data_IF_290323478601
#
_entry.id   IF_290323478601
#
_cell.length_a   1.000
_cell.length_b   1.000
_cell.length_c   1.000
_cell.angle_alpha   90.00
_cell.angle_beta   90.00
_cell.angle_gamma   90.00
#
_symmetry.space_group_name_H-M   'P 1'
#
loop_
_entity.id
_entity.type
_entity.pdbx_description
1 polymer ?
#
# COMPACT_ATOMS: atom_id res chain seq x y z
N UNK A 1 -8.55 -5.89 -20.77
CA UNK A 1 -7.31 -7.09 -20.25
C UNK A 1 -7.31 -6.66 -18.83
N UNK A 2 -6.55 -7.89 -18.15
CA UNK A 2 -6.86 -8.49 -16.83
C UNK A 2 -4.95 -7.74 -15.97
N UNK A 3 -5.49 -6.92 -15.11
CA UNK A 3 -4.54 -6.10 -14.81
C UNK A 3 -3.43 -7.62 -13.58
N UNK A 4 -2.14 -7.66 -13.84
CA UNK A 4 -1.53 -8.68 -13.34
C UNK A 4 -1.22 -8.05 -11.47
N UNK A 5 -2.10 -9.04 -10.37
CA UNK A 5 -1.96 -8.46 -9.08
C UNK A 5 -1.30 -9.90 -8.21
N UNK A 6 -1.17 -9.68 -7.20
CA UNK A 6 -1.03 -10.35 -6.04
C UNK A 6 -1.12 -9.90 -4.61
N UNK A 7 -1.15 -11.07 -3.62
CA UNK A 7 -1.97 -10.30 -2.54
C UNK A 7 -0.72 -10.69 -1.81
N UNK A 8 0.08 -9.81 -0.47
CA UNK A 8 0.54 -10.01 0.61
C UNK A 8 -0.75 -10.28 2.20
N UNK A 9 -0.10 -11.54 1.95
CA UNK A 9 -0.85 -12.14 3.60
C UNK A 9 -0.19 -11.39 4.99
N UNK A 10 -1.03 -11.69 5.65
CA UNK A 10 0.09 -11.45 6.97
C UNK A 10 -0.06 -12.40 8.02
N UNK A 11 0.34 -12.39 8.99
CA UNK A 11 0.50 -13.11 10.00
C UNK A 11 0.41 -13.16 11.06
N UNK A 12 -0.13 -11.41 11.26
CA UNK A 12 -0.11 -11.05 12.28
C UNK A 12 -0.11 -9.54 12.32
N UNK A 13 -0.08 -8.75 13.50
CA UNK A 13 -0.06 -7.05 13.94
C UNK A 13 1.49 -6.77 14.23
N UNK A 14 1.93 -5.45 13.44
CA UNK A 14 3.71 -5.20 13.89
C UNK A 14 4.53 -6.03 12.91
N UNK A 15 4.28 -6.80 12.28
CA UNK A 15 5.29 -8.03 11.54
C UNK A 15 6.09 -7.22 10.46
N UNK A 16 5.96 -5.84 10.20
CA UNK A 16 6.90 -5.63 9.07
C UNK A 16 5.89 -5.50 8.10
N UNK A 17 5.18 -5.76 8.05
CA UNK A 17 4.14 -5.50 6.36
C UNK A 17 4.18 -4.27 6.04
N UNK A 18 3.93 -3.07 6.32
CA UNK A 18 4.38 -1.72 6.08
C UNK A 18 5.76 -1.63 4.88
N UNK A 19 6.50 -1.72 6.12
CA UNK A 19 7.87 -1.74 5.19
C UNK A 19 8.35 -2.33 3.95
N UNK A 20 7.43 -3.75 4.07
CA UNK A 20 7.84 -4.86 3.26
C UNK A 20 7.06 -4.62 2.26
N UNK A 21 6.02 -3.89 2.28
CA UNK A 21 5.09 -3.80 0.95
C UNK A 21 6.07 -2.40 0.32
N UNK A 22 6.37 -1.73 1.14
CA UNK A 22 6.96 0.24 0.68
C UNK A 22 8.48 -0.66 -0.18
N UNK A 23 9.27 -1.48 -0.06
CA UNK A 23 10.46 -1.69 -0.50
C UNK A 23 9.82 -2.22 -1.71
N UNK A 24 8.52 -3.55 -1.98
CA UNK A 24 8.37 -4.20 -2.76
C UNK A 24 8.30 -3.02 -4.12
N UNK A 25 6.98 -2.18 -3.84
CA UNK A 25 6.73 -1.08 -4.73
C UNK A 25 7.80 -0.23 -4.81
N UNK A 26 8.65 0.06 -4.06
CA UNK A 26 9.89 0.71 -4.59
C UNK A 26 10.15 0.17 -5.98
N UNK A 27 10.82 -1.23 -5.86
CA UNK A 27 11.21 -2.05 -6.98
C UNK A 27 10.50 -2.21 -7.66
N UNK A 28 9.05 -2.33 -7.81
CA UNK A 28 8.47 -2.63 -8.81
C UNK A 28 8.27 -1.22 -9.89
N UNK A 29 8.24 -0.24 -8.90
CA UNK A 29 8.67 1.08 -9.65
C UNK A 29 9.48 1.49 -10.74
N UNK A 30 10.52 0.54 -10.37
CA UNK A 30 11.71 1.15 -11.19
C UNK A 30 11.35 -0.21 -12.70
N UNK A 31 11.16 -1.36 -12.41
CA UNK A 31 10.64 -1.91 -13.57
C UNK A 31 9.51 -2.02 -14.23
N UNK A 32 8.54 -1.33 -13.94
CA UNK A 32 7.36 -1.37 -14.59
C UNK A 32 6.61 0.13 -14.16
N UNK A 33 6.25 0.62 -15.61
CA UNK A 33 6.02 2.26 -15.92
C UNK A 33 4.18 2.51 -14.90
N UNK A 34 3.27 1.40 -14.46
CA UNK A 34 2.55 1.46 -14.07
C UNK A 34 2.46 0.38 -12.54
N UNK A 35 2.56 0.92 -11.25
CA UNK A 35 2.25 0.05 -10.02
C UNK A 35 1.47 0.91 -9.59
N UNK A 36 0.18 0.21 -9.05
CA UNK A 36 -0.68 0.35 -8.24
C UNK A 36 -0.53 -0.34 -6.85
N UNK A 37 -1.14 0.42 -5.38
CA UNK A 37 -0.77 -0.46 -4.51
C UNK A 37 -2.23 -0.27 -3.89
N UNK A 38 -2.88 -1.27 -3.21
CA UNK A 38 -3.96 -1.03 -2.24
C UNK A 38 -3.96 -1.70 -1.06
N UNK A 39 -4.17 -0.93 0.09
CA UNK A 39 -4.21 -1.38 0.95
C UNK A 39 -5.96 -1.80 1.61
N UNK A 40 -6.53 -2.49 2.20
CA UNK A 40 -7.63 -2.53 2.47
C UNK A 40 -7.81 -1.68 4.31
N UNK A 41 -8.90 -0.90 3.71
CA UNK A 41 -8.92 0.24 4.84
C UNK A 41 -8.72 -0.78 6.83
N UNK A 42 -7.61 -0.14 7.25
CA UNK A 42 -7.81 -0.05 9.09
C UNK A 42 -8.50 0.28 9.64
N UNK A 43 -8.14 0.59 10.74
CA UNK A 43 -8.75 1.34 11.62
C UNK A 43 -8.82 2.50 11.94
N UNK A 44 -7.12 3.07 11.65
CA UNK A 44 -6.55 4.24 11.91
C UNK A 44 -6.58 5.03 10.53
N UNK A 45 -7.46 6.25 10.53
CA UNK A 45 -7.60 6.85 9.36
C UNK A 45 -7.26 8.49 9.58
N UNK A 46 -6.19 9.06 8.54
CA UNK A 46 -6.22 10.66 8.26
C UNK A 46 -7.04 11.06 7.05
N UNK A 47 -6.78 12.46 7.48
CA UNK A 47 -7.57 13.71 6.19
C UNK A 47 -6.31 13.87 5.52
N UNK A 48 -5.99 13.44 4.82
CA UNK A 48 -5.03 14.30 3.46
C UNK A 48 -5.72 15.93 2.86
N UNK A 49 -4.92 16.36 2.45
CA UNK A 49 -4.77 17.90 2.17
C UNK A 49 -6.05 17.96 0.66
N UNK A 50 -6.18 17.08 0.48
CA UNK A 50 -7.54 16.98 -0.44
C UNK A 50 -8.73 16.84 -0.15
N UNK A 51 -8.72 16.77 1.58
CA UNK A 51 -9.69 16.24 2.12
C UNK A 51 -10.49 15.06 2.21
N UNK A 52 -9.79 14.04 1.42
CA UNK A 52 -10.04 12.85 1.48
C UNK A 52 -9.72 11.86 2.63
N UNK A 53 -10.52 10.69 3.38
CA UNK A 53 -10.03 10.62 4.21
C UNK A 53 -9.31 9.18 3.64
N UNK A 54 -8.48 8.64 4.42
CA UNK A 54 -7.21 7.51 3.93
C UNK A 54 -7.06 6.66 4.98
N UNK A 55 -6.65 5.51 4.73
CA UNK A 55 -6.20 4.68 6.11
C UNK A 55 -4.63 5.09 5.95
N UNK A 56 -4.08 5.47 7.55
CA UNK A 56 -2.73 6.47 7.87
C UNK A 56 -1.58 5.62 7.45
N UNK A 57 -1.47 4.26 6.65
CA UNK A 57 0.01 4.10 6.03
C UNK A 57 -0.51 4.32 4.73
N UNK A 58 -0.90 4.40 4.02
CA UNK A 58 -1.45 4.98 2.54
C UNK A 58 -0.77 6.08 2.45
N UNK A 59 -0.98 6.93 3.10
CA UNK A 59 -0.06 8.12 3.34
C UNK A 59 1.53 7.83 2.74
N UNK A 60 2.29 6.72 2.95
CA UNK A 60 3.24 6.56 2.97
C UNK A 60 4.04 5.95 0.97
N UNK A 61 2.58 5.88 0.76
CA UNK A 61 2.63 5.45 -1.10
C UNK A 61 2.26 6.20 -1.92
#
# INVERSE_FOLDING_TARGET
MSKKAFFIAATGQHVGKTTTCLGLVSGLMKKYKNVGFIKPIGQEHVEIETGVHVDKDVVLF
#
